data_IF_387654947794
#
_entry.id   IF_387654947794
#
_cell.length_a   1.000
_cell.length_b   1.000
_cell.length_c   1.000
_cell.angle_alpha   90.00
_cell.angle_beta   90.00
_cell.angle_gamma   90.00
#
_symmetry.space_group_name_H-M   'P 1'
#
loop_
_entity.id
_entity.type
_entity.pdbx_description
1 polymer ?
#
# COMPACT_ATOMS: atom_id res chain seq x y z
N UNK A 1 -7.24 -15.09 6.15
CA UNK A 1 -7.54 -14.21 5.52
C UNK A 1 -7.79 -13.85 4.13
N UNK A 2 -9.38 -13.79 3.70
CA UNK A 2 -9.63 -13.36 2.29
C UNK A 2 -9.07 -12.21 2.02
N UNK A 3 -8.15 -11.75 1.04
CA UNK A 3 -7.69 -10.21 0.82
C UNK A 3 -8.44 -9.99 -0.22
N UNK A 4 -9.15 -10.63 -0.92
CA UNK A 4 -10.26 -9.55 -1.55
C UNK A 4 -11.03 -8.53 -0.43
N UNK A 5 -11.32 -9.31 0.81
CA UNK A 5 -12.66 -8.65 1.61
C UNK A 5 -11.33 -7.47 2.05
N UNK A 6 -10.44 -7.52 2.06
CA UNK A 6 -9.54 -6.12 2.88
C UNK A 6 -9.61 -4.81 1.55
N UNK A 7 -9.60 -5.34 0.73
CA UNK A 7 -9.69 -4.72 -0.90
C UNK A 7 -10.84 -3.55 -0.93
N UNK A 8 -11.55 -4.20 -0.73
CA UNK A 8 -13.38 -3.50 -0.50
C UNK A 8 -13.69 -2.28 0.24
N UNK A 9 -12.79 -3.20 1.25
CA UNK A 9 -12.86 -2.01 2.43
C UNK A 9 -11.81 -0.95 2.07
N UNK A 10 -10.61 -0.90 1.28
CA UNK A 10 -9.89 0.35 1.06
C UNK A 10 -10.23 1.20 -0.33
N UNK A 11 -11.49 0.25 -0.79
CA UNK A 11 -11.95 1.07 -1.27
C UNK A 11 -10.98 0.98 -2.83
N UNK A 12 -10.09 -0.57 -3.21
CA UNK A 12 -9.83 -0.50 -4.42
C UNK A 12 -10.69 -1.13 -5.06
N UNK A 13 -10.20 -0.75 -6.66
CA UNK A 13 -10.67 -1.13 -8.02
C UNK A 13 -9.81 -1.64 -8.71
N UNK A 14 -9.98 -3.23 -9.31
CA UNK A 14 -9.56 -3.41 -10.47
C UNK A 14 -9.80 -3.22 -11.95
N UNK A 15 -8.77 -2.44 -12.27
CA UNK A 15 -8.60 -1.57 -13.79
C UNK A 15 -7.41 -2.37 -14.31
N UNK A 16 -7.69 -2.81 -15.68
CA UNK A 16 -6.66 -3.41 -16.97
C UNK A 16 -5.72 -4.46 -15.92
N UNK A 17 -6.39 -5.09 -15.09
CA UNK A 17 -5.23 -6.25 -14.31
C UNK A 17 -4.84 -5.90 -13.11
N UNK A 18 -4.93 -4.08 -12.97
CA UNK A 18 -3.93 -3.67 -11.72
C UNK A 18 -4.80 -2.94 -10.75
N UNK A 19 -4.16 -3.12 -9.45
CA UNK A 19 -5.02 -2.45 -8.30
C UNK A 19 -5.05 -0.75 -7.91
N UNK A 20 -6.24 -0.16 -8.50
CA UNK A 20 -6.01 0.84 -8.31
C UNK A 20 -6.81 1.36 -6.84
N UNK A 21 -6.11 2.42 -6.11
CA UNK A 21 -6.62 2.82 -4.97
C UNK A 21 -8.32 3.57 -4.95
N UNK A 22 -8.32 4.23 -5.64
CA UNK A 22 -9.88 4.47 -5.84
C UNK A 22 -10.58 4.91 -7.50
N UNK A 23 -11.84 4.62 -7.84
CA UNK A 23 -12.51 4.83 -8.83
C UNK A 23 -12.46 6.50 -8.85
N UNK A 24 -11.69 6.91 -10.28
CA UNK A 24 -12.34 8.62 -10.14
C UNK A 24 -13.58 8.72 -10.57
N UNK A 25 -14.37 9.84 -10.27
CA UNK A 25 -15.23 10.12 -11.27
C UNK A 25 -14.48 11.26 -12.07
N UNK A 26 -15.67 11.53 -13.35
CA UNK A 26 -15.19 12.21 -14.66
C UNK A 26 -14.68 13.57 -14.25
N UNK A 27 -15.29 14.15 -13.34
CA UNK A 27 -14.53 15.64 -13.25
C UNK A 27 -13.45 15.27 -12.53
N UNK A 28 -12.57 14.61 -11.73
CA UNK A 28 -12.07 14.66 -10.63
C UNK A 28 -10.73 13.63 -12.11
N UNK A 29 -10.73 12.77 -13.00
CA UNK A 29 -10.46 12.82 -14.60
C UNK A 29 -9.87 13.86 -14.99
N UNK A 30 -10.50 14.59 -15.95
CA UNK A 30 -10.46 15.69 -16.36
C UNK A 30 -9.52 16.94 -15.23
N UNK A 31 -9.69 16.91 -14.33
CA UNK A 31 -9.42 17.93 -13.58
C UNK A 31 -7.61 17.16 -13.37
N UNK A 32 -7.55 15.84 -13.22
CA UNK A 32 -5.93 15.46 -13.43
C UNK A 32 -5.63 15.60 -14.70
N UNK A 33 -6.10 15.08 -15.60
CA UNK A 33 -5.64 15.68 -17.13
C UNK A 33 -5.15 17.40 -17.19
N UNK A 34 -6.11 17.88 -16.79
CA UNK A 34 -5.45 19.61 -17.05
C UNK A 34 -4.42 19.94 -16.52
N UNK A 35 -4.22 19.57 -15.03
CA UNK A 35 -3.41 19.63 -13.85
C UNK A 35 -2.09 19.04 -14.72
N UNK A 36 -1.95 17.86 -15.38
CA UNK A 36 -0.88 17.06 -15.76
C UNK A 36 -0.50 18.09 -17.04
N UNK A 37 -1.57 18.36 -17.67
CA UNK A 37 -1.07 19.13 -19.11
C UNK A 37 -0.31 20.43 -18.61
N UNK A 38 -0.94 21.16 -17.44
CA UNK A 38 -0.53 22.42 -17.47
C UNK A 38 1.12 21.91 -16.71
N UNK A 39 1.51 21.53 -16.27
CA UNK A 39 2.96 20.99 -15.25
C UNK A 39 3.40 20.44 -16.36
N UNK A 40 3.24 20.46 -17.44
CA UNK A 40 4.47 19.30 -18.43
C UNK A 40 4.34 20.71 -19.13
N UNK A 41 3.23 21.49 -19.75
CA UNK A 41 3.62 22.95 -20.59
C UNK A 41 4.64 23.84 -19.72
N UNK A 42 4.50 24.05 -18.45
CA UNK A 42 5.94 24.56 -17.64
C UNK A 42 7.08 23.79 -17.40
N UNK A 43 7.22 22.73 -17.63
CA UNK A 43 8.28 22.10 -17.51
C UNK A 43 8.97 21.98 -18.99
N UNK A 44 8.33 22.50 -19.71
CA UNK A 44 9.25 22.77 -21.75
C UNK A 44 9.80 23.98 -21.14
N UNK A 45 9.23 25.18 -20.43
CA UNK A 45 9.35 26.86 -20.62
C UNK A 45 10.88 26.83 -19.53
N UNK A 46 10.34 25.98 -18.55
CA UNK A 46 11.16 26.47 -16.87
C UNK A 46 11.03 24.81 -16.38
N UNK A 47 13.11 24.38 -16.03
CA UNK A 47 13.19 22.76 -15.52
C UNK A 47 12.72 22.89 -14.09
N UNK A 48 11.69 23.00 -13.05
CA UNK A 48 11.13 23.29 -11.96
C UNK A 48 11.55 21.92 -11.66
N UNK A 49 11.20 20.57 -12.38
CA UNK A 49 11.70 19.44 -11.71
C UNK A 49 12.49 19.39 -10.67
N UNK A 50 13.90 20.01 -10.85
CA UNK A 50 15.27 19.92 -10.15
C UNK A 50 15.15 20.71 -8.90
N UNK A 51 14.26 21.51 -8.47
CA UNK A 51 13.70 22.38 -7.30
C UNK A 51 12.72 21.80 -6.64
N UNK A 52 11.89 20.86 -7.22
CA UNK A 52 10.64 20.08 -6.61
C UNK A 52 11.07 19.43 -5.46
N UNK A 53 11.11 19.57 -4.34
CA UNK A 53 10.85 19.19 -3.08
C UNK A 53 9.69 18.13 -2.46
N UNK A 54 10.03 17.12 -2.79
CA UNK A 54 8.56 16.12 -2.32
C UNK A 54 8.58 15.38 -0.92
N UNK A 55 7.89 15.25 -0.66
CA UNK A 55 7.57 14.21 0.82
C UNK A 55 6.80 13.64 0.84
N UNK A 56 6.35 12.22 1.30
CA UNK A 56 5.19 11.25 1.61
C UNK A 56 5.52 10.78 3.20
N UNK A 57 4.48 10.46 3.86
CA UNK A 57 4.68 9.87 5.11
C UNK A 57 4.23 8.25 4.93
N UNK A 58 5.44 7.82 5.09
CA UNK A 58 5.15 6.66 5.13
C UNK A 58 4.78 5.24 6.07
N UNK A 59 4.14 4.78 6.93
CA UNK A 59 3.81 4.22 8.48
C UNK A 59 4.49 2.28 7.84
N UNK A 60 5.43 2.48 9.09
CA UNK A 60 6.04 1.73 9.19
C UNK A 60 5.73 0.62 10.12
N UNK A 61 5.32 -0.26 10.19
CA UNK A 61 5.08 -1.89 11.14
C UNK A 61 5.91 -2.47 11.35
N UNK A 62 6.98 -1.91 12.45
CA UNK A 62 7.90 -2.83 12.72
C UNK A 62 7.79 -4.68 12.99
N UNK A 63 6.62 -5.06 13.12
CA UNK A 63 6.50 -6.89 13.34
C UNK A 63 5.62 -6.85 11.81
N UNK A 64 6.24 -6.83 10.87
CA UNK A 64 5.62 -7.25 9.55
C UNK A 64 6.25 -8.67 9.59
N UNK A 65 6.01 -9.61 10.04
CA UNK A 65 6.35 -10.94 10.02
C UNK A 65 5.99 -11.43 8.59
N UNK A 66 6.38 -11.58 7.52
CA UNK A 66 5.79 -11.69 6.52
C UNK A 66 5.45 -13.62 6.54
N UNK A 67 3.95 -13.78 6.31
CA UNK A 67 3.32 -15.02 6.59
C UNK A 67 3.60 -15.29 5.22
N UNK A 68 4.41 -16.63 5.40
CA UNK A 68 5.53 -17.21 4.88
C UNK A 68 3.91 -18.61 3.97
N UNK A 69 3.33 -18.45 2.95
CA UNK A 69 2.65 -19.62 2.34
C UNK A 69 3.54 -20.30 2.68
N UNK A 70 3.30 -21.77 3.39
CA UNK A 70 3.76 -22.79 3.07
C UNK A 70 2.70 -23.01 2.50
N UNK A 71 3.51 -23.93 1.23
CA UNK A 71 2.84 -24.94 -0.17
C UNK A 71 2.57 -25.90 0.88
N UNK A 72 1.30 -26.00 0.62
CA UNK A 72 1.04 -27.33 1.18
C UNK A 72 1.46 -28.52 0.50
N UNK A 73 1.95 -29.72 1.41
CA UNK A 73 2.29 -30.84 1.41
C UNK A 73 1.99 -31.31 2.34
N UNK A 74 1.50 -32.63 2.03
CA UNK A 74 0.72 -33.56 3.36
C UNK A 74 1.84 -34.04 4.05
N UNK A 75 1.27 -34.81 5.17
CA UNK A 75 1.21 -35.66 6.38
C UNK A 75 2.56 -35.68 7.14
N UNK A 76 2.88 -35.57 8.12
CA UNK A 76 2.08 -36.46 9.39
C UNK A 76 2.63 -36.17 10.71
N UNK A 77 1.96 -36.12 11.57
CA UNK A 77 1.71 -36.28 13.51
C UNK A 77 3.35 -36.09 13.93
N UNK A 78 3.51 -35.25 14.89
CA UNK A 78 3.45 -35.33 16.26
C UNK A 78 3.22 -34.16 17.29
N UNK A 79 2.66 -34.26 18.84
CA UNK A 79 2.38 -32.94 19.35
C UNK A 79 3.30 -32.68 20.43
N UNK A 80 2.95 -31.64 20.80
CA UNK A 80 3.37 -31.10 22.40
C UNK A 80 4.75 -29.60 22.36
N UNK A 81 4.52 -28.88 22.40
CA UNK A 81 4.80 -27.81 24.44
C UNK A 81 3.85 -26.57 23.69
N UNK A 82 3.15 -26.25 24.62
CA UNK A 82 2.11 -25.10 24.95
C UNK A 82 3.25 -24.46 25.58
N UNK A 83 3.22 -23.39 25.69
CA UNK A 83 3.94 -21.99 26.62
C UNK A 83 2.80 -21.27 26.22
N UNK A 84 1.78 -20.95 27.33
CA UNK A 84 0.81 -19.72 27.53
C UNK A 84 1.47 -18.94 28.36
N UNK A 85 1.61 -17.26 27.65
CA UNK A 85 0.83 -16.52 28.16
C UNK A 85 0.94 -15.17 26.84
N UNK A 86 -0.11 -14.75 26.80
CA UNK A 86 -0.31 -13.63 26.43
C UNK A 86 0.46 -12.02 26.37
N UNK A 87 1.34 -11.67 25.94
CA UNK A 87 0.77 -10.32 24.70
C UNK A 87 1.00 -9.92 24.09
N UNK A 88 -0.04 -8.98 22.98
CA UNK A 88 0.02 -8.70 21.53
C UNK A 88 0.96 -7.89 21.55
N UNK A 89 2.34 -7.79 20.13
CA UNK A 89 3.00 -7.02 20.07
C UNK A 89 2.64 -6.12 19.97
N UNK A 90 2.71 -4.72 21.05
CA UNK A 90 2.74 -3.77 21.00
C UNK A 90 3.28 -3.23 19.54
N UNK A 91 2.42 -2.55 18.68
CA UNK A 91 2.68 -2.26 17.04
C UNK A 91 2.62 -1.16 17.64
N UNK A 92 4.17 -0.43 17.90
CA UNK A 92 5.07 0.62 17.55
C UNK A 92 4.88 0.77 15.73
N UNK A 93 4.00 1.94 16.09
CA UNK A 93 4.36 2.86 14.92
C UNK A 93 5.09 4.00 14.65
N UNK A 94 5.89 3.98 13.64
CA UNK A 94 7.22 5.11 13.25
C UNK A 94 6.70 5.65 11.69
N UNK A 95 6.57 7.12 12.11
CA UNK A 95 6.81 7.83 10.77
C UNK A 95 8.41 8.31 10.43
N UNK A 96 8.35 7.57 9.04
CA UNK A 96 9.77 7.80 8.29
C UNK A 96 9.32 9.03 7.29
N UNK A 97 10.21 10.06 7.35
CA UNK A 97 10.19 11.02 6.49
C UNK A 97 11.51 10.70 4.48
N UNK A 98 10.64 10.66 3.97
CA UNK A 98 11.34 10.32 2.72
C UNK A 98 11.58 11.92 1.79
#
# INVERSE_FOLDING_TARGET
MNSKKKFKQLSYVKKLDLWVPHQLKELHLTQRISISDSFLKRTEIYPYLKQLITGDIKWIIYNNTNRERSQDETVQTTPKAEIPLHSPPKKNLCCQFG
#
